data_IF_329424532390
#
_entry.id   IF_329424532390
#
_cell.length_a   1.000
_cell.length_b   1.000
_cell.length_c   1.000
_cell.angle_alpha   90.00
_cell.angle_beta   90.00
_cell.angle_gamma   90.00
#
_symmetry.space_group_name_H-M   'P 1'
#
loop_
_entity.id
_entity.type
_entity.pdbx_description
1 polymer ?
#
# COMPACT_ATOMS: atom_id res chain seq x y z
N UNK A 1 -7.28 -14.46 -22.32
CA UNK A 1 -6.15 -14.65 -21.57
C UNK A 1 -5.35 -13.38 -22.00
N UNK A 2 -4.10 -13.13 -21.22
CA UNK A 2 -3.51 -12.43 -20.44
C UNK A 2 -2.33 -13.69 -20.85
N UNK A 3 -0.92 -12.71 -21.49
CA UNK A 3 0.26 -13.11 -22.36
C UNK A 3 0.81 -12.99 -20.64
N UNK A 4 0.75 -12.04 -19.44
CA UNK A 4 1.69 -11.86 -18.63
C UNK A 4 0.99 -13.14 -17.67
N UNK A 5 0.02 -13.70 -17.69
CA UNK A 5 -0.56 -15.09 -16.99
C UNK A 5 0.14 -16.13 -17.04
N UNK A 6 -0.37 -16.30 -18.65
CA UNK A 6 0.92 -17.15 -19.17
C UNK A 6 2.06 -17.71 -18.78
N UNK A 7 3.03 -16.05 -19.38
CA UNK A 7 4.45 -16.49 -18.94
C UNK A 7 5.10 -16.51 -17.40
N UNK A 8 3.84 -15.83 -16.21
CA UNK A 8 3.95 -16.02 -14.93
C UNK A 8 3.88 -17.57 -14.84
N UNK A 9 2.93 -18.26 -15.08
CA UNK A 9 2.70 -19.88 -14.78
C UNK A 9 3.89 -20.62 -15.52
N UNK A 10 4.11 -20.34 -16.67
CA UNK A 10 5.33 -20.89 -17.53
C UNK A 10 6.49 -21.08 -16.35
N UNK A 11 7.40 -19.26 -16.17
CA UNK A 11 8.14 -19.14 -15.11
C UNK A 11 7.63 -19.98 -14.18
N UNK A 12 7.11 -20.35 -13.33
CA UNK A 12 6.10 -20.86 -12.06
C UNK A 12 7.02 -21.73 -12.09
N UNK A 13 6.61 -23.01 -13.32
CA UNK A 13 6.01 -24.11 -13.56
C UNK A 13 7.65 -24.85 -14.16
N UNK A 14 8.26 -23.99 -14.94
CA UNK A 14 10.12 -23.76 -15.28
C UNK A 14 10.79 -24.04 -14.53
N UNK A 15 10.85 -22.98 -12.97
CA UNK A 15 11.69 -22.76 -12.39
C UNK A 15 12.80 -23.61 -11.87
N UNK A 16 12.28 -25.25 -11.99
CA UNK A 16 13.09 -26.26 -11.15
C UNK A 16 14.28 -27.03 -12.39
N UNK A 17 13.35 -26.67 -13.44
CA UNK A 17 14.16 -26.61 -14.90
C UNK A 17 14.91 -26.01 -15.79
N UNK A 18 15.55 -25.20 -15.04
CA UNK A 18 16.06 -24.00 -15.94
C UNK A 18 17.42 -24.19 -16.60
N UNK A 19 18.19 -25.14 -16.82
CA UNK A 19 19.19 -26.07 -17.00
C UNK A 19 18.62 -26.99 -18.65
N UNK A 20 17.29 -27.25 -18.62
CA UNK A 20 16.87 -27.51 -19.61
C UNK A 20 15.60 -27.01 -20.21
N UNK A 21 16.18 -26.02 -20.41
CA UNK A 21 15.22 -25.21 -21.27
C UNK A 21 13.62 -25.38 -21.85
N UNK A 22 13.01 -25.50 -21.06
CA UNK A 22 11.86 -25.64 -21.06
C UNK A 22 11.27 -25.10 -21.59
N UNK A 23 11.28 -23.58 -20.98
CA UNK A 23 10.38 -22.67 -21.43
C UNK A 23 10.54 -22.51 -22.65
N UNK A 24 11.67 -21.99 -23.79
CA UNK A 24 11.91 -22.07 -25.20
C UNK A 24 11.24 -23.37 -25.75
N UNK A 25 11.88 -24.13 -25.11
CA UNK A 25 11.32 -25.57 -26.00
C UNK A 25 9.37 -25.72 -26.21
N UNK A 26 8.62 -24.96 -25.09
CA UNK A 26 7.50 -25.10 -25.07
C UNK A 26 6.66 -23.40 -25.97
N UNK A 27 7.30 -22.78 -25.58
CA UNK A 27 7.42 -21.39 -26.50
C UNK A 27 7.24 -21.96 -27.82
N UNK A 28 8.56 -22.60 -28.62
CA UNK A 28 8.59 -22.89 -29.63
C UNK A 28 7.39 -24.02 -30.49
N UNK A 29 6.96 -25.18 -29.73
CA UNK A 29 6.26 -26.03 -29.95
C UNK A 29 4.49 -24.73 -29.89
N UNK A 30 4.43 -23.63 -28.94
CA UNK A 30 3.34 -23.00 -29.45
C UNK A 30 2.73 -22.33 -31.12
N UNK A 31 4.58 -21.56 -30.96
CA UNK A 31 4.62 -21.27 -32.14
C UNK A 31 4.26 -21.77 -33.59
N UNK A 32 4.78 -23.36 -33.34
CA UNK A 32 4.84 -24.61 -34.43
C UNK A 32 3.00 -25.02 -34.35
N UNK A 33 2.60 -24.87 -33.41
CA UNK A 33 0.96 -24.81 -33.19
C UNK A 33 1.13 -26.59 -32.72
N UNK A 34 1.99 -26.96 -32.50
CA UNK A 34 1.92 -28.47 -31.82
C UNK A 34 1.29 -28.69 -30.42
N UNK A 35 0.17 -28.80 -30.30
CA UNK A 35 -0.09 -29.08 -29.05
C UNK A 35 0.20 -30.03 -28.39
N UNK A 36 0.35 -31.27 -29.16
CA UNK A 36 1.06 -32.56 -28.64
C UNK A 36 2.21 -32.86 -28.00
N UNK A 37 3.47 -31.97 -28.61
CA UNK A 37 4.89 -31.95 -28.01
C UNK A 37 4.43 -30.42 -26.95
N UNK A 38 4.04 -29.93 -26.79
CA UNK A 38 3.67 -28.91 -25.50
C UNK A 38 3.73 -29.75 -24.51
N UNK A 39 2.20 -30.73 -24.95
CA UNK A 39 2.02 -31.74 -23.47
C UNK A 39 2.88 -32.41 -23.38
N UNK A 40 3.96 -32.84 -24.02
CA UNK A 40 4.93 -34.01 -24.02
C UNK A 40 5.65 -33.74 -22.84
N UNK A 41 6.11 -32.77 -23.33
CA UNK A 41 7.17 -31.66 -22.50
C UNK A 41 6.87 -31.12 -21.17
N UNK A 42 5.31 -30.94 -21.18
CA UNK A 42 4.86 -30.48 -19.62
C UNK A 42 4.90 -32.22 -19.08
N UNK A 43 4.33 -33.50 -19.39
CA UNK A 43 4.19 -34.30 -18.91
C UNK A 43 5.95 -35.04 -18.10
N UNK A 44 6.49 -34.91 -19.14
CA UNK A 44 7.69 -35.38 -19.01
C UNK A 44 8.51 -34.24 -17.64
N UNK A 45 8.11 -33.25 -17.41
CA UNK A 45 8.23 -32.04 -16.23
C UNK A 45 8.08 -32.66 -15.20
N UNK A 46 6.42 -33.43 -15.48
CA UNK A 46 5.77 -33.97 -13.98
C UNK A 46 6.65 -35.05 -13.79
N UNK A 47 6.90 -36.01 -14.63
CA UNK A 47 7.88 -37.42 -14.68
C UNK A 47 9.18 -37.43 -13.84
N UNK A 48 9.95 -35.68 -14.51
CA UNK A 48 10.98 -35.60 -13.67
C UNK A 48 10.96 -34.79 -12.15
N UNK A 49 9.91 -34.21 -11.98
CA UNK A 49 9.65 -34.05 -10.48
C UNK A 49 9.59 -35.09 -9.74
N UNK A 50 10.33 -35.42 -8.44
CA UNK A 50 10.27 -36.12 -7.35
C UNK A 50 9.85 -35.75 -6.13
N UNK A 51 9.38 -34.34 -6.32
CA UNK A 51 8.79 -33.36 -5.41
C UNK A 51 7.18 -33.14 -5.77
N UNK A 52 6.12 -34.18 -4.44
CA UNK A 52 4.82 -34.36 -4.90
C UNK A 52 4.56 -32.62 -4.78
N UNK A 53 4.59 -31.44 -4.32
CA UNK A 53 3.89 -29.98 -4.53
C UNK A 53 4.06 -30.02 -6.06
N UNK A 54 5.45 -29.85 -6.17
CA UNK A 54 6.00 -29.61 -7.65
C UNK A 54 4.99 -30.29 -9.06
N UNK A 55 5.21 -31.74 -8.81
CA UNK A 55 4.76 -31.82 -9.79
C UNK A 55 2.98 -31.71 -9.71
N UNK A 56 2.00 -31.77 -8.52
CA UNK A 56 0.81 -30.93 -8.62
C UNK A 56 1.27 -29.45 -9.49
N UNK A 57 1.84 -28.27 -9.03
CA UNK A 57 1.86 -27.20 -9.93
C UNK A 57 1.86 -27.44 -11.61
N UNK A 58 2.76 -28.62 -11.50
CA UNK A 58 3.13 -28.57 -12.96
C UNK A 58 1.70 -29.24 -14.11
N UNK A 59 1.06 -30.08 -13.35
CA UNK A 59 -0.69 -30.66 -13.88
C UNK A 59 -1.33 -29.40 -13.77
N UNK A 60 -1.36 -28.41 -12.75
CA UNK A 60 -2.49 -27.23 -13.15
C UNK A 60 -1.87 -26.29 -14.02
N UNK A 61 -0.25 -25.91 -14.18
CA UNK A 61 -0.04 -25.69 -15.31
C UNK A 61 -0.65 -26.49 -16.99
N UNK A 62 -0.22 -28.06 -17.14
CA UNK A 62 -1.00 -28.59 -17.82
C UNK A 62 -2.54 -28.25 -18.23
N UNK A 63 -3.05 -28.53 -17.10
CA UNK A 63 -4.79 -28.30 -17.39
C UNK A 63 -4.59 -26.65 -17.78
N UNK A 64 -4.23 -25.38 -17.23
CA UNK A 64 -4.14 -24.00 -17.81
C UNK A 64 -3.94 -24.40 -19.24
N UNK A 65 -2.82 -24.49 -19.34
CA UNK A 65 -2.62 -24.32 -21.32
C UNK A 65 -3.58 -25.19 -22.32
N UNK A 66 -3.87 -26.32 -21.58
CA UNK A 66 -5.30 -27.45 -22.45
C UNK A 66 -6.42 -26.31 -22.57
N UNK A 67 -6.89 -25.73 -21.47
CA UNK A 67 -8.13 -25.56 -21.23
C UNK A 67 -7.92 -23.56 -22.00
N UNK A 68 -6.75 -23.10 -22.43
CA UNK A 68 -6.78 -22.00 -22.91
C UNK A 68 -5.57 -21.90 -24.40
N UNK A 69 -5.56 -23.42 -24.85
CA UNK A 69 -4.52 -23.40 -25.68
C UNK A 69 -4.62 -23.00 -27.04
N UNK A 70 -5.85 -22.13 -27.78
CA UNK A 70 -6.38 -21.18 -28.91
C UNK A 70 -5.84 -20.00 -28.40
N UNK A 71 -6.34 -18.91 -27.29
CA UNK A 71 -6.13 -18.44 -26.95
C UNK A 71 -4.33 -17.72 -27.05
N UNK A 72 -3.83 -18.89 -26.00
CA UNK A 72 -1.84 -19.08 -26.13
C UNK A 72 -1.70 -18.46 -28.02
N UNK A 73 -1.78 -19.37 -28.61
CA UNK A 73 -1.49 -19.78 -29.85
C UNK A 73 -1.31 -18.80 -31.06
N UNK A 74 -3.16 -18.42 -30.96
CA UNK A 74 -3.78 -16.75 -31.82
C UNK A 74 -2.60 -15.53 -31.21
N UNK A 75 -2.23 -15.36 -30.08
CA UNK A 75 -1.37 -14.59 -29.43
C UNK A 75 0.16 -14.46 -30.00
N UNK A 76 0.24 -15.95 -29.68
CA UNK A 76 2.05 -15.80 -30.16
C UNK A 76 2.28 -16.22 -31.67
N UNK A 77 0.94 -16.03 -32.13
CA UNK A 77 1.42 -16.26 -33.98
C UNK A 77 0.43 -15.12 -34.77
N UNK A 78 -0.27 -14.37 -34.25
CA UNK A 78 -1.16 -13.10 -35.06
C UNK A 78 -0.11 -11.80 -34.63
N UNK A 79 1.01 -12.03 -33.92
CA UNK A 79 1.32 -10.56 -33.53
C UNK A 79 0.74 -9.67 -32.69
N UNK A 80 -0.34 -10.26 -31.61
CA UNK A 80 -1.40 -9.41 -30.83
C UNK A 80 -0.17 -9.11 -29.86
N UNK A 81 0.45 -7.71 -29.73
CA UNK A 81 1.23 -7.19 -28.82
C UNK A 81 0.49 -6.93 -27.85
N UNK A 82 0.95 -7.98 -26.20
CA UNK A 82 0.16 -7.98 -25.55
C UNK A 82 0.37 -6.30 -24.76
N UNK A 83 -0.73 -5.61 -24.38
CA UNK A 83 -0.90 -4.45 -23.67
C UNK A 83 -0.10 -4.91 -22.51
N UNK A 84 0.83 -4.01 -22.48
CA UNK A 84 1.73 -4.11 -21.09
C UNK A 84 0.87 -3.58 -19.91
N UNK A 85 -0.29 -3.56 -19.91
CA UNK A 85 -1.29 -2.59 -18.87
C UNK A 85 -1.00 -3.51 -17.73
N UNK A 86 -0.91 -4.87 -17.52
CA UNK A 86 -0.31 -5.59 -16.18
C UNK A 86 0.77 -5.50 -15.62
N UNK A 87 1.68 -5.81 -16.46
CA UNK A 87 3.16 -5.08 -16.03
C UNK A 87 3.50 -3.70 -15.28
N UNK A 88 2.52 -2.53 -16.06
CA UNK A 88 2.67 -1.38 -15.70
C UNK A 88 2.09 -1.18 -14.27
N UNK A 89 0.83 -1.65 -14.24
CA UNK A 89 0.07 -1.22 -13.30
C UNK A 89 0.42 -1.83 -11.99
N UNK A 90 1.01 -3.55 -12.24
CA UNK A 90 1.99 -4.38 -11.21
C UNK A 90 3.19 -3.52 -10.76
N UNK A 91 3.99 -3.00 -11.80
CA UNK A 91 5.06 -2.15 -11.57
C UNK A 91 4.61 -0.84 -10.41
N UNK A 92 4.21 0.02 -11.23
CA UNK A 92 3.12 0.82 -10.36
C UNK A 92 2.81 0.44 -8.90
N UNK A 93 2.61 0.16 -8.66
CA UNK A 93 1.57 -0.37 -6.87
C UNK A 93 2.72 -1.11 -6.55
N UNK A 94 3.45 -2.23 -7.19
CA UNK A 94 4.76 -3.04 -6.13
C UNK A 94 5.71 -1.80 -5.60
N UNK A 95 5.65 -1.41 -6.14
CA UNK A 95 6.92 -0.41 -5.81
C UNK A 95 6.83 -0.13 -4.01
N UNK A 96 5.55 0.69 -3.80
CA UNK A 96 5.08 0.52 -2.37
C UNK A 96 4.59 -0.67 -1.55
N UNK A 97 3.71 -1.66 -1.96
CA UNK A 97 2.90 -2.27 -1.49
C UNK A 97 3.87 -3.69 -1.24
N UNK A 98 4.84 -4.24 -1.99
CA UNK A 98 5.66 -5.50 -1.93
C UNK A 98 6.71 -4.92 -1.01
N UNK A 99 7.18 -3.55 -0.44
CA UNK A 99 8.65 -3.15 0.09
C UNK A 99 8.34 -3.32 1.59
N UNK A 100 7.51 -3.14 2.03
CA UNK A 100 7.11 -3.16 3.65
C UNK A 100 5.67 -3.62 3.53
N UNK A 101 5.28 -4.67 4.44
CA UNK A 101 3.84 -5.34 4.39
C UNK A 101 3.72 -4.16 5.83
N UNK A 102 2.38 -3.69 5.49
CA UNK A 102 1.90 -2.49 6.17
C UNK A 102 0.93 -2.97 6.28
N UNK A 103 -0.15 -2.95 7.45
CA UNK A 103 -1.61 -3.49 7.54
C UNK A 103 -2.15 -1.91 6.78
N UNK A 104 -2.89 -2.00 5.62
CA UNK A 104 -3.16 -1.08 5.19
C UNK A 104 -5.15 -1.35 5.44
N UNK A 105 -5.94 -0.71 5.59
CA UNK A 105 -7.13 -0.59 5.67
C UNK A 105 -7.47 -0.69 3.86
N UNK A 106 -8.61 -1.17 3.82
CA UNK A 106 -9.18 -0.92 2.17
C UNK A 106 -9.69 0.54 2.05
N UNK A 107 -10.12 1.20 2.68
CA UNK A 107 -9.55 2.72 1.85
C UNK A 107 -8.26 3.21 2.05
N UNK A 108 -7.75 3.45 3.14
CA UNK A 108 -5.94 3.49 2.86
C UNK A 108 -5.49 2.73 1.65
N UNK A 109 -5.61 1.90 1.69
CA UNK A 109 -5.50 0.61 0.43
C UNK A 109 -5.67 1.91 -1.17
N UNK A 110 -6.83 2.02 -1.23
CA UNK A 110 -7.44 2.85 -2.17
C UNK A 110 -7.15 3.97 -2.41
N UNK A 111 -7.05 4.96 -1.49
CA UNK A 111 -6.36 6.27 -1.82
C UNK A 111 -5.05 6.12 -1.99
N UNK A 112 -4.06 5.45 -1.64
CA UNK A 112 -2.84 5.28 -2.05
C UNK A 112 -2.93 4.99 -3.37
N UNK A 113 -3.56 3.95 -3.94
CA UNK A 113 -3.08 3.36 -5.33
C UNK A 113 -3.90 4.38 -5.85
N UNK A 114 -4.90 5.60 -6.26
CA UNK A 114 -5.29 6.68 -6.33
C UNK A 114 -4.12 7.91 -6.41
N UNK A 115 -3.25 8.14 -5.77
CA UNK A 115 -2.17 9.11 -5.48
C UNK A 115 -1.08 8.56 -6.62
N UNK A 116 -0.86 7.44 -6.96
CA UNK A 116 -0.03 6.17 -7.26
C UNK A 116 -0.55 6.47 -8.91
N UNK A 117 -1.13 6.58 -9.55
CA UNK A 117 -2.46 6.42 -10.90
C UNK A 117 -1.96 8.31 -11.00
N UNK A 118 -2.14 9.08 -10.10
CA UNK A 118 -2.28 10.63 -10.29
C UNK A 118 -1.02 11.25 -10.42
N UNK A 119 0.58 10.70 -9.55
CA UNK A 119 0.97 10.99 -9.82
C UNK A 119 2.29 10.08 -11.51
N UNK A 120 1.55 9.25 -11.78
CA UNK A 120 2.40 8.97 -12.72
C UNK A 120 1.81 9.10 -14.09
N UNK A 121 0.81 10.19 -14.04
CA UNK A 121 -0.13 10.72 -14.74
C UNK A 121 0.50 12.12 -14.95
N UNK A 122 1.76 12.65 -14.26
CA UNK A 122 2.45 13.82 -14.34
C UNK A 122 2.00 15.07 -13.54
N UNK A 123 0.62 14.47 -12.54
CA UNK A 123 0.44 15.24 -11.52
C UNK A 123 1.45 15.63 -10.46
N UNK A 124 1.92 16.70 -9.40
CA UNK A 124 2.61 16.82 -8.64
C UNK A 124 1.70 16.98 -7.27
N UNK A 125 1.57 16.11 -6.61
CA UNK A 125 1.08 16.24 -5.13
C UNK A 125 1.92 17.37 -3.77
N UNK A 126 1.30 18.31 -3.25
CA UNK A 126 2.36 19.00 -2.76
C UNK A 126 1.55 19.09 -1.10
N UNK A 127 2.33 19.36 0.02
CA UNK A 127 1.71 19.74 0.83
C UNK A 127 0.67 20.27 1.36
N UNK A 128 -0.28 21.18 0.63
CA UNK A 128 -1.22 21.90 0.75
C UNK A 128 -2.71 20.87 0.02
N UNK A 129 -2.60 19.68 -0.80
CA UNK A 129 -3.33 18.96 -0.77
C UNK A 129 -3.57 17.98 0.09
N UNK A 130 -3.22 18.13 1.60
CA UNK A 130 -3.16 17.44 2.61
C UNK A 130 -3.30 18.48 4.00
N UNK A 131 -3.84 19.57 3.97
CA UNK A 131 -4.05 20.07 4.68
C UNK A 131 -5.50 19.92 4.99
N UNK A 132 -5.71 19.40 6.16
CA UNK A 132 -7.50 19.02 6.60
C UNK A 132 -7.70 20.66 6.96
N UNK A 133 -9.00 20.63 6.79
CA UNK A 133 -9.65 22.09 6.78
C UNK A 133 -9.77 21.64 8.19
N UNK A 134 -10.28 23.30 8.64
CA UNK A 134 -10.23 23.36 10.41
C UNK A 134 -11.33 22.25 11.03
N UNK A 135 -12.73 22.13 10.51
CA UNK A 135 -13.34 21.47 10.34
C UNK A 135 -13.25 19.81 10.88
N UNK A 136 -12.50 19.84 9.97
CA UNK A 136 -12.24 18.02 10.00
C UNK A 136 -10.90 17.97 11.04
N UNK A 137 -10.26 18.81 11.16
CA UNK A 137 -9.52 18.53 12.45
C UNK A 137 -10.35 18.65 13.92
N UNK A 138 -11.23 19.59 14.15
CA UNK A 138 -12.38 19.61 14.84
C UNK A 138 -13.25 18.28 15.01
N UNK A 139 -13.43 17.82 14.20
CA UNK A 139 -14.20 16.65 14.15
C UNK A 139 -13.06 15.37 14.26
N UNK A 140 -12.06 15.06 14.45
CA UNK A 140 -11.37 13.73 14.80
C UNK A 140 -12.12 13.05 15.87
N UNK A 141 -12.30 11.98 15.11
CA UNK A 141 -13.00 10.75 16.35
C UNK A 141 -11.76 10.45 17.56
N UNK A 142 -10.67 10.74 17.03
CA UNK A 142 -9.60 10.60 18.51
C UNK A 142 -9.62 11.78 19.13
N UNK A 143 -10.18 13.18 18.77
CA UNK A 143 -10.36 14.44 19.91
C UNK A 143 -11.41 13.89 20.89
N UNK A 144 -12.52 13.21 19.81
CA UNK A 144 -14.16 13.08 20.78
C UNK A 144 -13.76 11.84 21.66
N UNK A 145 -12.68 10.74 21.41
CA UNK A 145 -12.31 9.60 22.13
C UNK A 145 -11.56 9.74 23.19
N UNK A 146 -10.52 10.86 23.65
CA UNK A 146 -10.01 11.46 24.13
C UNK A 146 -10.86 12.29 25.18
N UNK A 147 -11.59 12.91 24.82
CA UNK A 147 -12.14 13.92 25.68
C UNK A 147 -13.19 12.98 26.63
N UNK A 148 -13.66 11.52 26.13
CA UNK A 148 -14.40 10.43 26.50
C UNK A 148 -13.34 9.91 27.72
N UNK A 149 -12.30 9.26 26.78
CA UNK A 149 -11.32 8.93 28.00
C UNK A 149 -10.73 10.02 29.34
N UNK A 150 -10.74 10.65 28.92
CA UNK A 150 -10.69 12.17 30.31
C UNK A 150 -11.47 11.97 30.89
N UNK A 151 -13.12 12.37 30.34
CA UNK A 151 -14.20 12.70 31.31
C UNK A 151 -14.16 11.30 32.07
N UNK A 152 -14.26 10.18 31.53
CA UNK A 152 -14.05 8.73 32.56
C UNK A 152 -12.98 8.86 33.62
N UNK A 153 -11.97 9.03 33.20
CA UNK A 153 -11.23 9.10 34.63
C UNK A 153 -11.34 10.42 35.24
N UNK A 154 -12.07 11.16 34.76
CA UNK A 154 -12.26 12.32 35.90
C UNK A 154 -13.95 11.96 36.61
N UNK A 155 -14.98 11.39 35.98
CA UNK A 155 -15.99 11.37 36.28
C UNK A 155 -15.82 9.99 37.99
N UNK A 156 -15.73 10.69 38.66
CA UNK A 156 -15.55 9.96 40.48
C UNK A 156 -14.73 10.32 41.53
N UNK A 157 -14.04 11.73 40.63
CA UNK A 157 -12.45 12.42 41.38
C UNK A 157 -13.24 13.80 42.05
N UNK A 158 -13.15 13.70 43.17
CA UNK A 158 -14.00 14.86 44.16
C UNK A 158 -13.35 16.52 43.49
N UNK A 159 -14.12 17.50 42.85
CA UNK A 159 -13.71 18.43 42.40
C UNK A 159 -13.02 19.16 43.43
N UNK A 160 -11.74 19.37 42.89
CA UNK A 160 -10.34 20.13 43.41
C UNK A 160 -10.37 21.29 43.62
N UNK A 161 -11.25 22.04 42.22
CA UNK A 161 -11.71 23.40 42.42
C UNK A 161 -11.72 24.20 43.63
N UNK A 162 -12.42 23.34 44.57
CA UNK A 162 -12.65 24.00 45.57
C UNK A 162 -11.51 24.46 46.80
N UNK A 163 -10.13 23.61 46.27
CA UNK A 163 -9.02 24.18 47.34
C UNK A 163 -8.12 25.05 46.15
N UNK A 164 -8.05 24.85 44.58
CA UNK A 164 -7.92 25.96 43.83
C UNK A 164 -8.11 27.55 44.36
N UNK A 165 -7.10 28.26 44.93
CA UNK A 165 -7.78 29.57 45.12
C UNK A 165 -7.64 30.11 43.61
N UNK A 166 -8.70 31.29 43.46
CA UNK A 166 -8.76 31.67 42.37
C UNK A 166 -7.72 32.78 42.44
N UNK A 167 -7.18 32.75 41.29
CA UNK A 167 -6.10 33.28 40.74
C UNK A 167 -6.42 34.90 40.81
N UNK A 168 -6.03 35.35 42.03
CA UNK A 168 -6.29 36.64 41.77
C UNK A 168 -5.59 37.52 41.08
N UNK A 169 -6.31 37.60 39.81
CA UNK A 169 -5.81 38.76 38.75
C UNK A 169 -5.79 39.95 39.49
N UNK A 170 -5.12 40.31 39.98
CA UNK A 170 -4.97 41.74 39.61
C UNK A 170 -5.49 42.63 38.65
N UNK A 171 -6.61 43.04 38.83
CA UNK A 171 -6.93 44.35 37.45
C UNK A 171 -5.32 45.40 37.20
N UNK A 172 -5.72 45.35 35.92
CA UNK A 172 -4.04 45.42 35.21
C UNK A 172 -3.98 47.29 35.68
N UNK A 173 -4.81 47.59 36.22
CA UNK A 173 -4.69 49.19 36.32
C UNK A 173 -4.76 49.39 38.04
N UNK A 174 -4.90 48.42 38.93
CA UNK A 174 -5.04 48.38 40.51
C UNK A 174 -3.81 49.26 40.82
N UNK A 175 -4.49 50.08 41.81
CA UNK A 175 -3.27 51.18 42.31
C UNK A 175 -2.22 50.19 42.61
N UNK A 176 -1.91 49.34 43.40
CA UNK A 176 -0.96 48.18 43.52
C UNK A 176 -0.35 47.91 42.84
N UNK A 177 -0.42 47.12 41.34
CA UNK A 177 0.06 47.00 40.02
C UNK A 177 0.85 48.32 39.39
N UNK A 178 0.33 49.68 39.95
CA UNK A 178 0.73 50.97 39.28
C UNK A 178 2.00 51.17 39.98
N UNK A 179 2.11 51.19 41.54
CA UNK A 179 3.18 51.09 42.30
C UNK A 179 4.16 49.78 42.29
N UNK A 180 4.00 48.76 41.84
CA UNK A 180 5.05 47.90 41.35
C UNK A 180 5.98 48.33 40.50
N UNK A 181 4.89 48.85 39.64
CA UNK A 181 5.43 49.33 37.72
C UNK A 181 6.14 50.58 38.02
N UNK A 182 5.71 51.18 39.21
CA UNK A 182 6.71 52.62 39.48
C UNK A 182 7.76 52.03 39.82
N UNK A 183 7.68 51.12 41.13
CA UNK A 183 9.29 50.73 41.09
C UNK A 183 10.61 50.14 40.90
N UNK A 184 9.67 48.98 40.29
CA UNK A 184 10.35 48.30 38.74
C UNK A 184 11.06 49.34 37.79
N UNK A 185 10.60 50.44 37.37
CA UNK A 185 11.17 51.69 36.84
C UNK A 185 12.16 52.45 37.33
N UNK A 186 12.41 52.40 38.62
CA UNK A 186 13.08 53.25 39.54
C UNK A 186 14.55 52.37 39.90
N UNK A 187 14.91 51.06 39.75
CA UNK A 187 15.49 50.21 39.90
C UNK A 187 16.05 50.40 38.76
N UNK A 188 16.08 50.37 37.36
CA UNK A 188 16.64 50.51 36.14
C UNK A 188 17.26 51.98 35.89
N UNK A 189 16.88 52.95 36.43
CA UNK A 189 18.15 54.31 36.61
C UNK A 189 19.00 54.07 37.47
N UNK A 190 19.37 53.35 38.55
CA UNK A 190 20.28 53.31 39.25
C UNK A 190 20.98 52.04 38.67
N UNK A 191 21.59 51.96 38.04
CA UNK A 191 23.07 51.52 37.42
C UNK A 191 24.20 52.03 36.53
#
# INVERSE_FOLDING_TARGET
IDSFHFEKHLKQATAAFSKQNYRLRIRQAIIEKDKGKAIRLVNEMVTLSEEPKRAKSIRKFRSYLLNNWEGIVRRYTEGIIGSCTEALVSHVYSERLSRNPMGWSDEGLHKMAELRVYTRNGCVVTAKDFKRTKQEKERSIFKVYAQERIREAIDGYLDWSIFEKEQYNLPTNSPTQILIRSYGRLRSLVG
#
